data_IF_316491095050
#
_entry.id   IF_316491095050
#
_cell.length_a   1.000
_cell.length_b   1.000
_cell.length_c   1.000
_cell.angle_alpha   90.00
_cell.angle_beta   90.00
_cell.angle_gamma   90.00
#
_symmetry.space_group_name_H-M   'P 1'
#
loop_
_entity.id
_entity.type
_entity.pdbx_description
1 polymer ?
#
# COMPACT_ATOMS: atom_id res chain seq x y z
N UNK A 1 -2.11 -10.92 -10.65
CA UNK A 1 -0.85 -10.22 -10.73
C UNK A 1 0.16 -11.07 -11.31
N UNK A 2 0.62 -10.28 -12.28
CA UNK A 2 1.67 -11.23 -13.21
C UNK A 2 3.52 -10.89 -12.69
N UNK A 3 3.07 -9.05 -11.85
CA UNK A 3 3.98 -8.17 -11.57
C UNK A 3 5.28 -8.91 -11.15
N UNK A 4 6.70 -9.33 -12.16
CA UNK A 4 7.82 -9.73 -11.49
C UNK A 4 8.33 -9.21 -10.40
N UNK A 5 7.72 -8.08 -9.49
CA UNK A 5 8.71 -7.58 -8.55
C UNK A 5 8.02 -8.42 -6.90
N UNK A 6 6.79 -8.37 -7.33
CA UNK A 6 5.90 -9.47 -6.73
C UNK A 6 6.42 -10.80 -6.59
N UNK A 7 6.88 -11.17 -7.62
CA UNK A 7 7.25 -12.98 -7.17
C UNK A 7 8.41 -12.62 -6.72
N UNK A 8 9.59 -11.94 -6.83
CA UNK A 8 10.60 -12.03 -5.83
C UNK A 8 10.44 -11.24 -4.80
N UNK A 9 9.77 -10.56 -4.28
CA UNK A 9 9.36 -10.02 -3.12
C UNK A 9 9.06 -10.72 -1.69
N UNK A 10 9.97 -10.63 -0.51
CA UNK A 10 9.98 -11.97 0.37
C UNK A 10 9.40 -11.04 1.51
N UNK A 11 9.71 -9.73 1.71
CA UNK A 11 8.64 -8.65 2.51
C UNK A 11 8.25 -7.83 1.74
N UNK A 12 6.62 -7.56 1.46
CA UNK A 12 5.46 -6.89 1.12
C UNK A 12 5.03 -5.92 1.81
N UNK A 13 4.64 -4.80 1.93
CA UNK A 13 3.65 -3.74 2.66
C UNK A 13 2.30 -3.55 1.96
N UNK A 14 1.39 -3.77 2.36
CA UNK A 14 0.26 -3.73 1.79
C UNK A 14 -0.86 -3.15 2.87
N UNK A 15 -1.55 -2.26 2.40
CA UNK A 15 -2.67 -1.86 2.75
C UNK A 15 -3.94 -2.99 3.34
N UNK A 16 -4.54 -2.72 4.68
CA UNK A 16 -5.62 -3.42 4.88
C UNK A 16 -6.67 -2.29 4.45
N UNK A 17 -7.30 -2.49 3.27
CA UNK A 17 -8.60 -1.89 2.04
C UNK A 17 -9.98 -1.02 2.94
N UNK A 18 -9.64 0.11 3.11
CA UNK A 18 -11.13 0.54 3.49
C UNK A 18 -12.42 0.17 2.37
N UNK A 19 -13.89 0.00 2.65
CA UNK A 19 -14.67 0.00 1.59
C UNK A 19 -14.71 0.90 -0.01
N UNK A 20 -14.19 2.11 0.23
CA UNK A 20 -13.66 3.00 -0.87
C UNK A 20 -12.47 2.51 -1.44
N UNK A 21 -12.07 1.70 -0.86
CA UNK A 21 -10.40 1.18 -1.32
C UNK A 21 -10.83 0.03 -2.76
N UNK A 22 -9.41 -0.29 -3.27
CA UNK A 22 -9.35 -1.28 -3.76
C UNK A 22 -8.93 -2.39 -3.05
N UNK A 23 -10.03 -3.89 -2.93
CA UNK A 23 -9.82 -4.63 -1.83
C UNK A 23 -8.42 -5.46 -1.72
N UNK A 24 -8.00 -5.14 -0.52
CA UNK A 24 -6.83 -6.06 -0.66
C UNK A 24 -6.82 -7.41 -0.12
N UNK A 25 -7.85 -8.03 0.38
CA UNK A 25 -7.58 -8.88 1.85
C UNK A 25 -7.75 -10.08 1.29
N UNK A 26 -8.17 -10.34 0.34
CA UNK A 26 -7.54 -11.78 -1.11
C UNK A 26 -6.15 -11.16 -0.85
N UNK A 27 -5.26 -10.54 -1.45
CA UNK A 27 -4.18 -10.34 -1.57
C UNK A 27 -3.45 -10.63 -0.20
N UNK A 28 -3.50 -10.39 0.66
CA UNK A 28 -3.36 -10.65 2.26
C UNK A 28 -3.42 -12.21 2.34
N UNK A 29 -4.10 -12.59 2.32
CA UNK A 29 -4.19 -14.69 2.21
C UNK A 29 -3.58 -15.02 1.09
N UNK A 30 -3.11 -14.16 0.14
CA UNK A 30 -2.39 -14.90 -1.27
C UNK A 30 -1.15 -14.78 -1.00
N UNK A 31 -0.78 -13.55 -0.48
CA UNK A 31 0.55 -13.50 0.27
C UNK A 31 1.36 -14.19 1.17
N UNK A 32 -0.10 -14.47 2.21
CA UNK A 32 0.39 -15.72 3.65
C UNK A 32 0.56 -16.86 2.65
N UNK A 33 -0.26 -17.42 2.03
CA UNK A 33 -0.07 -18.76 1.83
C UNK A 33 1.79 -19.25 0.88
N UNK A 34 1.68 -18.24 -0.08
CA UNK A 34 2.89 -17.84 -0.63
C UNK A 34 4.41 -17.77 0.39
N UNK A 35 4.09 -18.05 1.30
CA UNK A 35 5.22 -17.38 2.55
C UNK A 35 6.18 -16.70 2.48
N UNK A 36 5.52 -15.24 2.18
CA UNK A 36 5.54 -13.79 2.10
C UNK A 36 5.44 -13.14 3.53
N UNK A 37 6.47 -12.32 3.75
CA UNK A 37 5.73 -11.28 5.43
C UNK A 37 5.27 -10.67 4.91
N UNK A 38 3.99 -10.44 5.55
CA UNK A 38 3.23 -9.51 4.94
C UNK A 38 3.13 -8.63 6.26
N UNK A 39 3.41 -7.38 5.75
CA UNK A 39 3.56 -6.20 6.63
C UNK A 39 2.80 -5.02 6.11
N UNK A 40 2.12 -4.19 7.07
CA UNK A 40 0.56 -3.39 6.88
C UNK A 40 0.80 -2.25 7.71
N UNK A 41 0.56 -1.01 6.85
CA UNK A 41 0.61 0.01 7.68
C UNK A 41 -0.21 0.18 9.03
N UNK A 42 0.13 0.98 10.13
CA UNK A 42 -0.60 1.22 11.46
C UNK A 42 -0.39 2.64 11.70
N UNK A 43 -1.04 3.24 11.59
CA UNK A 43 -1.36 4.82 12.21
C UNK A 43 -0.89 4.95 13.63
N UNK A 44 0.04 5.56 13.93
CA UNK A 44 0.61 6.52 15.29
C UNK A 44 0.72 7.88 15.48
N UNK A 45 -0.52 8.47 15.33
CA UNK A 45 -1.04 10.12 15.81
C UNK A 45 -0.80 10.37 14.51
N UNK A 46 0.40 11.06 13.69
CA UNK A 46 0.19 11.62 12.73
C UNK A 46 1.52 11.07 11.65
N UNK A 47 1.90 9.76 11.85
CA UNK A 47 3.03 8.96 11.12
C UNK A 47 2.11 7.80 11.08
N UNK A 48 3.07 6.99 9.55
CA UNK A 48 2.45 5.11 9.75
C UNK A 48 3.75 5.01 10.76
N UNK A 49 3.49 3.57 11.12
CA UNK A 49 4.82 2.74 11.50
C UNK A 49 4.34 1.10 10.86
N UNK A 50 5.07 0.74 10.53
CA UNK A 50 4.83 -0.67 10.03
C UNK A 50 5.17 -1.64 10.91
N UNK A 51 3.77 -2.77 11.06
CA UNK A 51 4.34 -3.77 11.31
C UNK A 51 3.37 -5.19 10.77
N UNK A 52 4.06 -6.44 11.40
CA UNK A 52 3.69 -8.07 10.85
C UNK A 52 2.14 -7.86 10.45
N UNK A 53 1.76 -8.87 9.63
CA UNK A 53 0.39 -9.02 9.80
C UNK A 53 0.49 -10.57 9.80
N UNK A 54 -0.34 -10.91 11.15
CA UNK A 54 -0.42 -13.03 10.72
C UNK A 54 -1.74 -13.35 10.42
N UNK A 55 -2.91 -12.77 10.49
CA UNK A 55 -4.36 -13.35 10.08
C UNK A 55 -5.32 -12.21 9.76
N UNK A 56 -6.05 -12.06 9.19
CA UNK A 56 -7.75 -11.23 9.17
C UNK A 56 -8.46 -11.37 10.59
N UNK A 57 -8.20 -12.46 11.25
CA UNK A 57 -8.73 -12.74 12.77
C UNK A 57 -7.99 -11.79 13.44
N UNK A 58 -6.84 -11.51 13.42
CA UNK A 58 -6.03 -11.08 14.23
C UNK A 58 -5.68 -9.45 14.38
N UNK A 59 -6.74 -9.00 12.97
CA UNK A 59 -7.36 -7.32 12.92
C UNK A 59 -8.35 -6.67 13.48
N UNK A 60 -7.88 -5.53 14.55
CA UNK A 60 -9.48 -4.86 15.21
C UNK A 60 -9.53 -3.56 15.22
N UNK A 61 -11.01 -3.08 15.01
CA UNK A 61 -11.02 -1.55 14.50
C UNK A 61 -10.09 -0.56 15.48
N UNK A 62 -9.27 0.08 14.24
CA UNK A 62 -7.86 0.99 14.61
C UNK A 62 -8.88 2.21 14.29
N UNK A 63 -7.96 3.35 13.81
CA UNK A 63 -8.15 4.91 13.62
C UNK A 63 -8.87 4.62 11.91
N UNK A 64 -9.50 5.35 12.05
CA UNK A 64 -10.35 5.87 10.67
C UNK A 64 -11.16 4.57 10.41
N UNK A 65 -11.32 3.50 10.88
CA UNK A 65 -12.43 2.40 10.56
C UNK A 65 -11.26 1.46 10.41
N UNK A 66 -9.90 1.39 9.72
CA UNK A 66 -9.00 0.23 9.11
C UNK A 66 -8.79 -0.76 10.86
N UNK A 67 -8.91 -1.85 9.82
CA UNK A 67 -8.36 -2.54 10.55
C UNK A 67 -7.09 -2.87 11.22
N UNK A 68 -6.74 -2.81 12.45
CA UNK A 68 -5.03 -2.83 12.67
C UNK A 68 -4.43 -4.02 13.71
N UNK A 69 -3.67 -4.63 13.26
CA UNK A 69 -3.45 -6.07 14.06
C UNK A 69 -2.93 -5.87 15.69
N UNK A 70 -3.40 -6.68 16.02
CA UNK A 70 -3.30 -6.69 17.70
C UNK A 70 -1.73 -7.37 18.39
N UNK A 71 -1.30 -6.79 19.52
CA UNK A 71 -0.60 -7.83 20.27
C UNK A 71 0.96 -8.10 20.28
N UNK A 72 0.74 -9.00 19.18
CA UNK A 72 1.65 -9.65 18.55
C UNK A 72 2.61 -9.15 18.00
N UNK A 73 1.78 -8.05 16.72
CA UNK A 73 2.15 -7.47 15.70
C UNK A 73 4.09 -6.91 16.48
N UNK A 74 4.70 -7.61 15.54
CA UNK A 74 6.09 -6.71 15.36
C UNK A 74 6.36 -5.37 14.58
N UNK A 75 6.90 -4.23 14.84
CA UNK A 75 7.55 -3.45 14.11
C UNK A 75 8.70 -3.45 13.44
N UNK A 76 8.42 -2.95 12.11
CA UNK A 76 9.25 -3.42 10.88
C UNK A 76 9.93 -2.04 10.43
N UNK A 77 11.21 -2.28 10.11
CA UNK A 77 11.47 -1.08 9.60
C UNK A 77 11.39 -0.60 8.07
N UNK A 78 11.17 0.45 7.85
CA UNK A 78 10.41 0.42 6.30
C UNK A 78 12.00 0.28 5.66
N UNK A 79 13.00 0.11 5.57
CA UNK A 79 13.91 -0.18 4.90
C UNK A 79 13.72 -1.58 4.84
N UNK A 80 13.14 -2.24 5.53
CA UNK A 80 13.24 -3.83 5.12
C UNK A 80 12.50 -4.38 4.48
N UNK A 81 11.40 -3.36 3.70
CA UNK A 81 10.22 -3.94 2.49
C UNK A 81 10.84 -3.97 1.44
N UNK A 82 10.51 -4.62 0.74
CA UNK A 82 10.93 -5.03 -0.77
C UNK A 82 10.32 -4.31 -1.95
N UNK A 83 8.65 -3.89 -1.24
CA UNK A 83 7.58 -3.48 -2.19
C UNK A 83 6.87 -2.52 -1.40
N UNK A 84 6.20 -1.54 -1.94
CA UNK A 84 5.14 -1.44 -1.34
C UNK A 84 3.70 -0.93 -2.03
N UNK A 85 2.92 -1.49 -1.90
CA UNK A 85 1.61 -1.70 -2.46
C UNK A 85 0.68 -0.79 -1.44
N UNK A 86 0.13 0.60 -2.69
CA UNK A 86 -0.32 1.82 -1.86
C UNK A 86 -1.48 2.12 -1.98
N UNK A 87 -2.29 2.64 -1.56
CA UNK A 87 -3.86 2.64 -1.49
C UNK A 87 -4.10 4.75 -1.94
N UNK A 88 -4.77 4.71 -2.90
CA UNK A 88 -5.91 6.18 -3.92
C UNK A 88 -6.83 6.16 -4.22
N UNK A 89 -7.26 7.20 -4.35
CA UNK A 89 -8.59 7.65 -4.73
C UNK A 89 -8.45 7.58 -6.16
N UNK A 90 -7.20 8.23 -6.57
CA UNK A 90 -7.01 8.89 -7.80
C UNK A 90 -5.53 8.50 -8.33
N UNK A 91 -5.27 8.06 -9.60
CA UNK A 91 -3.63 7.80 -9.89
C UNK A 91 -3.77 8.57 -11.67
N UNK A 92 -2.89 9.13 -11.67
CA UNK A 92 -2.06 9.71 -13.28
C UNK A 92 -1.44 8.92 -13.76
N UNK A 93 -1.32 8.71 -15.02
CA UNK A 93 -0.35 7.84 -15.44
C UNK A 93 0.61 8.52 -15.93
N UNK A 94 1.22 9.46 -15.11
CA UNK A 94 2.45 9.70 -14.46
C UNK A 94 2.72 9.21 -13.15
N UNK A 95 2.07 8.42 -12.54
CA UNK A 95 2.37 7.79 -11.00
C UNK A 95 2.18 8.85 -10.26
N UNK A 96 1.49 10.07 -10.15
CA UNK A 96 0.73 10.53 -9.34
C UNK A 96 -0.18 10.13 -8.34
N UNK A 97 -0.20 10.23 -7.24
CA UNK A 97 -1.78 9.79 -6.58
C UNK A 97 -2.45 10.73 -5.47
N UNK A 98 -3.86 10.63 -5.95
CA UNK A 98 -4.50 11.29 -4.30
C UNK A 98 -5.22 10.64 -3.55
N UNK A 99 -4.56 10.96 -2.93
CA UNK A 99 -5.20 10.12 -1.14
C UNK A 99 -6.28 11.04 -0.74
N UNK A 100 -6.37 10.50 0.89
CA UNK A 100 -7.03 10.93 1.12
C UNK A 100 -6.88 12.47 2.05
N UNK A 101 -5.80 13.07 1.30
CA UNK A 101 -5.39 14.39 1.98
C UNK A 101 -4.71 14.65 3.18
N UNK A 102 -4.57 13.32 3.70
CA UNK A 102 -3.81 13.17 5.10
C UNK A 102 -1.98 13.59 5.08
N UNK A 103 -1.37 13.53 3.92
CA UNK A 103 -0.09 13.11 3.88
C UNK A 103 0.99 12.23 4.39
N UNK A 104 -0.04 10.80 5.15
CA UNK A 104 0.92 10.03 5.82
C UNK A 104 1.58 9.02 4.59
N UNK A 105 1.24 8.45 3.69
CA UNK A 105 2.30 7.81 2.76
C UNK A 105 3.24 8.60 1.76
N UNK A 106 3.10 9.75 2.31
CA UNK A 106 4.10 10.73 1.50
C UNK A 106 5.27 11.13 2.53
N UNK A 107 4.68 11.11 3.40
CA UNK A 107 5.81 11.51 4.85
C UNK A 107 6.60 9.47 4.93
N UNK A 108 5.64 8.64 4.68
CA UNK A 108 6.34 7.27 5.06
C UNK A 108 7.64 7.08 3.89
N UNK A 109 7.05 7.35 2.50
CA UNK A 109 7.51 6.81 1.05
C UNK A 109 8.84 7.64 0.86
N UNK A 110 8.85 9.43 1.47
CA UNK A 110 9.84 9.73 1.76
C UNK A 110 10.98 9.22 0.91
N UNK A 111 11.57 8.47 1.53
CA UNK A 111 12.89 7.33 1.79
C UNK A 111 12.70 6.41 1.40
N UNK A 112 12.07 5.84 0.73
CA UNK A 112 11.85 4.78 0.12
C UNK A 112 12.20 4.95 -1.27
N UNK A 113 13.07 3.74 -1.69
CA UNK A 113 13.90 3.59 -2.89
C UNK A 113 13.41 2.21 -3.39
N UNK A 114 12.67 1.40 -2.82
CA UNK A 114 12.03 0.06 -3.41
C UNK A 114 10.68 0.38 -4.07
N UNK A 115 10.37 -0.50 -5.35
CA UNK A 115 9.33 -0.44 -5.83
C UNK A 115 7.56 -0.10 -4.59
N UNK A 116 7.50 1.07 -5.48
CA UNK A 116 5.92 1.81 -5.15
C UNK A 116 4.67 1.53 -6.18
N UNK A 117 4.05 0.62 -5.64
CA UNK A 117 2.69 -0.01 -6.58
C UNK A 117 1.33 0.57 -5.99
N UNK A 118 0.72 1.01 -7.03
CA UNK A 118 -0.71 1.64 -6.62
C UNK A 118 -1.34 0.85 -7.22
N UNK A 119 -2.47 0.34 -6.19
CA UNK A 119 -3.68 -0.68 -6.98
C UNK A 119 -4.78 0.16 -7.03
N UNK A 120 -5.48 0.47 -8.36
CA UNK A 120 -6.31 1.30 -8.76
C UNK A 120 -7.65 0.62 -9.72
N UNK A 121 -8.93 1.33 -9.58
CA UNK A 121 -9.82 1.10 -10.49
C UNK A 121 -9.21 2.05 -11.63
N UNK A 122 -9.78 0.94 -13.00
CA UNK A 122 -9.63 1.96 -14.30
C UNK A 122 -10.71 3.38 -14.10
N UNK A 123 -11.71 3.22 -13.15
CA UNK A 123 -11.98 4.71 -13.45
C UNK A 123 -11.16 5.67 -12.51
N UNK A 124 -10.58 5.37 -11.40
CA UNK A 124 -9.89 5.92 -11.05
C UNK A 124 -8.49 6.30 -11.87
N UNK A 125 -7.81 5.92 -12.60
CA UNK A 125 -6.94 6.12 -13.37
C UNK A 125 -7.66 7.63 -14.25
N UNK A 126 -7.34 8.99 -13.94
CA UNK A 126 -7.36 10.24 -14.27
C UNK A 126 -6.82 10.92 -15.35
N UNK A 127 -6.63 11.73 -16.05
CA UNK A 127 -5.91 11.98 -17.62
C UNK A 127 -4.34 13.13 -16.42
N UNK A 128 -4.60 13.84 -15.34
CA UNK A 128 -3.51 14.57 -14.64
C UNK A 128 -3.98 14.58 -13.02
N UNK A 129 -3.16 15.02 -12.36
CA UNK A 129 -3.48 15.48 -10.73
C UNK A 129 -2.96 16.17 -10.40
N UNK A 130 -3.27 17.45 -9.98
CA UNK A 130 -2.63 18.46 -8.89
C UNK A 130 -1.36 17.69 -7.84
N UNK A 131 -0.39 18.19 -8.54
CA UNK A 131 0.55 17.20 -7.50
C UNK A 131 1.19 18.55 -6.99
N UNK A 132 1.65 18.51 -5.62
CA UNK A 132 3.08 19.23 -4.98
C UNK A 132 4.03 18.41 -4.99
N UNK A 133 5.30 19.61 -4.33
CA UNK A 133 6.49 19.23 -4.71
C UNK A 133 7.09 18.26 -3.73
N UNK A 134 6.24 17.88 -2.48
CA UNK A 134 6.54 16.57 -1.71
C UNK A 134 6.01 15.05 -1.97
N UNK A 135 4.71 15.22 -3.23
CA UNK A 135 3.89 14.17 -3.25
C UNK A 135 5.03 13.22 -4.22
N UNK A 136 4.65 11.94 -3.35
CA UNK A 136 5.56 10.55 -3.91
C UNK A 136 5.31 9.63 -4.86
N UNK A 137 5.37 9.99 -6.12
CA UNK A 137 4.93 9.40 -6.97
C UNK A 137 5.43 7.48 -7.22
N UNK A 138 4.40 6.71 -7.86
CA UNK A 138 4.53 5.41 -7.84
C UNK A 138 5.35 5.08 -9.06
N UNK A 139 5.78 3.82 -8.88
CA UNK A 139 6.64 3.04 -9.92
C UNK A 139 5.77 2.25 -10.87
N UNK A 140 4.46 1.99 -10.15
CA UNK A 140 3.60 1.12 -11.54
C UNK A 140 1.81 1.10 -10.59
N UNK A 141 1.06 1.13 -11.86
CA UNK A 141 0.07 1.45 -11.03
C UNK A 141 -0.73 0.09 -11.65
N UNK A 142 -1.36 -0.84 -11.27
CA UNK A 142 -1.97 -1.71 -11.65
C UNK A 142 -3.82 -1.71 -11.85
N UNK A 143 -4.32 -1.79 -12.55
CA UNK A 143 -5.71 -1.98 -12.65
C UNK A 143 -6.07 -2.93 -13.17
N UNK A 144 -7.67 -3.11 -12.95
CA UNK A 144 -8.27 -4.40 -13.67
C UNK A 144 -8.00 -4.62 -15.59
N UNK A 145 -7.47 -3.54 -16.00
CA UNK A 145 -7.36 -4.16 -17.45
C UNK A 145 -6.16 -3.30 -18.25
N UNK A 146 -5.11 -3.00 -17.07
CA UNK A 146 -3.74 -2.78 -17.34
C UNK A 146 -3.24 -2.75 -16.19
N UNK A 147 -1.26 -2.97 -16.50
CA UNK A 147 -0.21 -2.31 -16.09
C UNK A 147 0.41 -0.89 -16.48
N UNK A 148 0.63 0.17 -15.94
CA UNK A 148 1.53 1.41 -15.57
C UNK A 148 2.49 1.41 -15.52
N UNK A 149 3.76 1.76 -16.42
CA UNK A 149 4.82 1.47 -15.40
C UNK A 149 5.45 2.80 -15.94
N UNK A 150 6.08 3.57 -15.39
CA UNK A 150 6.53 5.20 -14.49
C UNK A 150 8.10 5.45 -14.83
#
# INVERSE_FOLDING_TARGET
MGEPILKTAEIVCIYVSLPEEVATHELLVAFGRQKKTIVVPHIVGKTITLCTFSSLNNLTAGMFGILEPRGDALLVPSDMVDVFIVPGVAFDRKGYRLGWGRGYYDRLLKDITVPRIGLAYSCQIVPGLPHEMYDIQMNVIITQNETIEV
#
